data_IF_330447967677
#
_entry.id   IF_330447967677
#
_cell.length_a   1.000
_cell.length_b   1.000
_cell.length_c   1.000
_cell.angle_alpha   90.00
_cell.angle_beta   90.00
_cell.angle_gamma   90.00
#
_symmetry.space_group_name_H-M   'P 1'
#
loop_
_entity.id
_entity.type
_entity.pdbx_description
1 polymer ?
#
# COMPACT_ATOMS: atom_id res chain seq x y z
N UNK A 1 -11.46 10.58 9.23
CA UNK A 1 -12.09 9.36 9.30
C UNK A 1 -12.62 8.69 10.48
N UNK A 2 -13.26 7.98 11.32
CA UNK A 2 -13.36 7.21 12.29
C UNK A 2 -13.25 5.50 11.81
N UNK A 3 -11.94 4.72 12.43
CA UNK A 3 -11.99 3.73 11.46
C UNK A 3 -12.95 2.67 12.44
N UNK A 4 -13.44 3.20 13.46
CA UNK A 4 -14.00 1.91 14.56
C UNK A 4 -14.88 1.08 13.88
N UNK A 5 -15.60 1.64 12.75
CA UNK A 5 -16.75 0.60 12.22
C UNK A 5 -15.82 -0.22 11.70
N UNK A 6 -14.83 -0.47 11.19
CA UNK A 6 -14.52 -1.37 10.58
C UNK A 6 -13.40 -2.43 11.84
N UNK A 7 -13.70 -2.49 12.74
CA UNK A 7 -13.65 -3.27 13.57
C UNK A 7 -14.36 -4.98 13.86
N UNK A 8 -13.12 -5.68 14.07
CA UNK A 8 -14.18 -6.97 13.60
C UNK A 8 -14.78 -7.61 14.93
N UNK A 9 -15.88 -7.77 14.56
CA UNK A 9 -16.97 -8.12 15.37
C UNK A 9 -17.14 -10.08 15.66
N UNK A 10 -16.88 -10.55 14.59
CA UNK A 10 -16.64 -11.53 14.92
C UNK A 10 -16.39 -12.38 13.45
N UNK A 11 -15.13 -13.83 13.60
CA UNK A 11 -14.51 -14.40 12.92
C UNK A 11 -15.16 -15.85 13.09
N UNK A 12 -15.42 -16.08 11.46
CA UNK A 12 -15.80 -17.32 10.97
C UNK A 12 -14.33 -18.17 10.07
N UNK A 13 -14.07 -19.15 10.40
CA UNK A 13 -13.37 -19.84 9.37
C UNK A 13 -13.73 -21.39 8.94
N UNK A 14 -13.84 -21.07 7.24
CA UNK A 14 -13.86 -22.54 6.63
C UNK A 14 -12.43 -23.41 6.24
N UNK A 15 -12.87 -24.27 5.45
CA UNK A 15 -12.04 -24.40 4.89
C UNK A 15 -10.59 -24.20 3.64
N UNK A 16 -11.56 -22.99 3.36
CA UNK A 16 -10.76 -22.06 2.33
C UNK A 16 -10.82 -20.62 2.70
N UNK A 17 -11.44 -20.08 3.26
CA UNK A 17 -11.41 -18.83 3.91
C UNK A 17 -11.66 -18.49 5.53
N UNK A 18 -11.24 -16.97 5.83
CA UNK A 18 -11.50 -16.61 6.82
C UNK A 18 -12.59 -15.53 6.22
N UNK A 19 -13.18 -15.85 7.47
CA UNK A 19 -14.40 -14.60 7.08
C UNK A 19 -14.69 -13.47 8.57
N UNK A 20 -14.28 -12.41 8.20
CA UNK A 20 -14.44 -11.39 9.18
C UNK A 20 -15.63 -10.26 9.10
N UNK A 21 -16.47 -10.66 10.11
CA UNK A 21 -17.99 -9.36 9.97
C UNK A 21 -17.25 -8.51 11.21
N UNK A 22 -17.34 -7.43 9.94
CA UNK A 22 -16.95 -5.45 10.89
C UNK A 22 -18.29 -5.48 11.54
N UNK A 23 -17.98 -4.42 12.49
CA UNK A 23 -18.66 -3.17 13.15
C UNK A 23 -19.81 -2.64 12.00
N UNK A 24 -19.77 -2.36 11.09
CA UNK A 24 -20.87 -1.61 9.81
C UNK A 24 -21.25 -2.72 9.27
N UNK A 25 -21.47 -4.16 9.99
CA UNK A 25 -22.37 -4.87 8.97
C UNK A 25 -21.33 -5.71 8.17
N UNK A 26 -20.17 -5.23 7.72
CA UNK A 26 -19.73 -5.69 6.12
C UNK A 26 -18.84 -6.85 6.39
N UNK A 27 -19.02 -7.98 5.86
CA UNK A 27 -17.97 -9.27 5.94
C UNK A 27 -17.09 -9.37 4.61
N UNK A 28 -15.93 -9.41 5.43
CA UNK A 28 -14.72 -9.43 4.34
C UNK A 28 -14.59 -11.08 4.27
N UNK A 29 -14.25 -11.08 3.03
CA UNK A 29 -13.95 -13.13 3.00
C UNK A 29 -12.19 -12.78 2.39
N UNK A 30 -11.46 -13.55 3.05
CA UNK A 30 -10.16 -13.54 2.59
C UNK A 30 -9.70 -14.56 2.19
N UNK A 31 -9.30 -15.41 1.57
CA UNK A 31 -8.40 -17.03 1.19
C UNK A 31 -7.40 -17.06 2.28
N UNK A 32 -7.71 -18.00 2.40
CA UNK A 32 -6.09 -18.77 3.45
C UNK A 32 -5.33 -19.06 2.72
N UNK A 33 -5.41 -19.20 0.97
CA UNK A 33 -4.41 -19.89 0.61
C UNK A 33 -3.70 -18.34 0.55
N UNK A 34 -3.85 -17.17 0.46
CA UNK A 34 -3.11 -16.33 0.90
C UNK A 34 -2.16 -16.22 1.75
N UNK A 35 -2.60 -16.87 2.83
CA UNK A 35 -1.83 -16.85 4.04
C UNK A 35 -1.02 -18.22 4.22
N UNK A 36 0.22 -18.53 3.76
CA UNK A 36 0.66 -19.51 4.03
C UNK A 36 0.14 -20.38 5.05
N UNK A 37 0.47 -19.62 6.43
CA UNK A 37 0.60 -20.59 7.59
C UNK A 37 -0.37 -20.64 8.32
N UNK A 38 -2.03 -19.79 7.21
CA UNK A 38 -3.50 -21.04 8.30
C UNK A 38 -3.77 -21.97 6.73
N UNK A 39 -2.58 -21.69 5.66
CA UNK A 39 -3.29 -22.82 4.62
C UNK A 39 -2.44 -23.78 5.26
N UNK A 40 -1.93 -24.06 6.07
CA UNK A 40 -0.79 -25.02 6.18
C UNK A 40 -1.30 -25.71 7.92
N UNK A 41 -2.03 -25.02 8.45
CA UNK A 41 -2.48 -25.27 9.67
C UNK A 41 -3.44 -26.21 9.53
N UNK A 42 -4.02 -26.55 10.61
CA UNK A 42 -5.37 -27.51 10.74
C UNK A 42 -6.30 -27.31 11.41
N UNK A 43 -8.18 -27.62 11.15
CA UNK A 43 -8.89 -26.78 11.40
C UNK A 43 -8.91 -26.39 12.83
N UNK A 44 -8.17 -27.14 13.88
CA UNK A 44 -8.52 -27.09 15.26
C UNK A 44 -7.51 -25.75 15.55
N UNK A 45 -6.35 -25.94 15.02
CA UNK A 45 -4.87 -25.03 14.85
C UNK A 45 -5.71 -23.16 14.52
N UNK A 46 -6.41 -23.30 13.24
CA UNK A 46 -7.38 -22.13 13.00
C UNK A 46 -8.64 -22.14 13.96
N UNK A 47 -8.40 -22.39 14.65
CA UNK A 47 -9.79 -21.86 15.62
C UNK A 47 -8.75 -21.15 17.34
N UNK A 48 -7.84 -21.08 17.12
CA UNK A 48 -6.71 -20.50 18.48
C UNK A 48 -6.44 -19.19 17.75
N UNK A 49 -7.46 -18.09 17.55
CA UNK A 49 -6.71 -16.79 16.96
C UNK A 49 -7.16 -15.89 18.75
N UNK A 50 -6.52 -14.88 18.11
CA UNK A 50 -6.65 -13.74 19.54
C UNK A 50 -7.02 -12.27 18.72
N UNK A 51 -7.74 -11.27 19.03
CA UNK A 51 -7.62 -10.21 18.87
C UNK A 51 -6.53 -9.28 19.17
N UNK A 52 -6.25 -8.24 17.89
CA UNK A 52 -4.95 -7.38 18.86
C UNK A 52 -5.29 -5.96 18.32
N UNK A 53 -4.25 -4.84 18.41
CA UNK A 53 -4.79 -3.66 17.58
C UNK A 53 -5.93 -3.27 17.73
N UNK A 54 -6.33 -3.08 19.20
CA UNK A 54 -7.76 -2.58 19.45
C UNK A 54 -9.09 -3.50 18.48
N UNK A 55 -8.79 -4.45 18.45
CA UNK A 55 -9.90 -4.93 17.57
C UNK A 55 -9.65 -5.35 16.02
N UNK A 56 -9.03 -4.75 15.61
CA UNK A 56 -8.65 -4.42 14.41
C UNK A 56 -7.59 -5.46 13.16
N UNK A 57 -6.45 -6.43 14.31
CA UNK A 57 -5.84 -7.50 14.33
C UNK A 57 -6.16 -8.09 14.97
N UNK A 58 -5.47 -9.87 14.22
CA UNK A 58 -5.78 -10.99 14.23
C UNK A 58 -4.52 -11.81 14.07
N UNK A 59 -3.89 -12.04 15.19
CA UNK A 59 -2.86 -13.08 15.52
C UNK A 59 -3.32 -15.00 15.85
N UNK A 60 -3.05 -15.89 15.41
CA UNK A 60 -2.51 -17.18 15.71
C UNK A 60 -1.17 -17.41 16.66
N UNK A 61 -1.22 -17.85 17.77
CA UNK A 61 0.24 -17.80 18.45
C UNK A 61 0.67 -18.81 18.51
N UNK A 62 0.13 -19.97 18.05
CA UNK A 62 0.16 -21.36 17.89
C UNK A 62 1.21 -21.37 16.38
N UNK A 63 0.86 -20.26 15.48
CA UNK A 63 1.24 -20.69 14.20
C UNK A 63 2.45 -19.35 13.83
N UNK A 64 2.38 -18.21 14.63
CA UNK A 64 3.41 -17.19 14.93
C UNK A 64 3.49 -16.48 15.80
N UNK A 65 4.60 -16.44 16.46
CA UNK A 65 5.10 -15.46 16.95
C UNK A 65 3.94 -13.78 16.78
N UNK A 66 3.00 -13.64 18.20
CA UNK A 66 1.89 -12.54 17.77
C UNK A 66 3.21 -11.17 17.85
N UNK A 67 2.28 -10.53 17.49
CA UNK A 67 2.55 -9.12 16.56
C UNK A 67 1.18 -7.97 17.28
N UNK A 68 1.54 -6.57 17.35
CA UNK A 68 0.92 -5.87 17.69
C UNK A 68 0.12 -5.44 16.27
N UNK A 69 0.50 -5.54 15.38
CA UNK A 69 -1.16 -5.24 14.37
C UNK A 69 -1.21 -6.46 14.03
N UNK A 70 -1.03 -7.83 14.25
CA UNK A 70 -1.63 -8.98 13.95
C UNK A 70 -1.13 -9.27 12.81
N UNK A 71 -1.06 -10.99 12.64
CA UNK A 71 -0.77 -11.68 11.65
C UNK A 71 -1.42 -11.37 10.40
N UNK A 72 -2.64 -10.70 10.61
CA UNK A 72 -3.31 -10.06 9.88
C UNK A 72 -3.81 -9.29 10.10
N UNK A 73 -4.24 -8.18 9.46
CA UNK A 73 -5.07 -6.60 9.85
C UNK A 73 -6.32 -6.23 8.93
N UNK A 74 -7.48 -5.78 9.40
CA UNK A 74 -8.46 -5.66 8.67
C UNK A 74 -8.11 -4.32 7.72
N UNK A 75 -7.46 -3.43 8.14
CA UNK A 75 -7.08 -2.20 7.36
C UNK A 75 -6.24 -2.25 6.40
N UNK A 76 -5.12 -3.65 6.27
CA UNK A 76 -4.36 -3.65 5.36
C UNK A 76 -5.54 -5.07 3.80
N UNK A 77 -6.41 -5.20 4.16
CA UNK A 77 -7.30 -5.97 3.92
C UNK A 77 -8.13 -4.96 3.14
N UNK A 78 -8.89 -3.94 3.49
CA UNK A 78 -9.60 -2.90 2.87
C UNK A 78 -8.90 -1.81 2.35
N UNK A 79 -7.97 -1.60 2.52
CA UNK A 79 -6.98 -0.94 1.44
C UNK A 79 -6.43 -1.59 0.11
N UNK A 80 -6.20 -2.90 0.60
CA UNK A 80 -6.01 -3.64 -0.96
C UNK A 80 -7.11 -3.62 -1.57
N UNK A 81 -8.50 -3.38 -0.98
CA UNK A 81 -9.68 -3.24 -1.47
C UNK A 81 -9.61 -2.54 -1.94
N UNK A 82 -8.92 -1.22 -1.76
CA UNK A 82 -9.41 0.64 -2.56
C UNK A 82 -8.79 0.65 -3.57
N UNK A 83 -7.18 -0.65 -3.31
CA UNK A 83 -6.06 -0.80 -4.66
C UNK A 83 -6.97 -1.18 -5.90
N UNK A 84 -7.57 -2.40 -5.31
CA UNK A 84 -8.47 -3.26 -6.16
C UNK A 84 -9.52 -2.18 -7.53
N UNK A 85 -10.18 -2.02 -6.51
CA UNK A 85 -11.54 -1.14 -7.00
C UNK A 85 -10.88 0.17 -8.22
N UNK A 86 -10.18 1.07 -8.14
CA UNK A 86 -9.11 1.98 -8.29
C UNK A 86 -8.43 1.67 -9.46
N UNK A 87 -7.78 0.32 -9.90
CA UNK A 87 -7.26 -0.34 -10.51
C UNK A 87 -7.94 -1.22 -11.83
N UNK A 88 -9.25 -1.44 -11.39
CA UNK A 88 -10.69 -2.11 -11.92
C UNK A 88 -11.43 -0.95 -12.40
N UNK A 89 -11.54 0.24 -11.84
CA UNK A 89 -12.19 1.69 -12.63
C UNK A 89 -10.72 1.89 -13.60
N UNK A 90 -9.67 1.79 -13.64
CA UNK A 90 -8.23 2.27 -14.55
C UNK A 90 -8.59 1.33 -15.79
N UNK A 91 -8.84 -0.41 -15.62
CA UNK A 91 -8.45 -1.03 -16.85
C UNK A 91 -10.31 -0.69 -17.50
N UNK A 92 -11.27 -0.63 -17.08
CA UNK A 92 -12.45 -0.70 -17.39
C UNK A 92 -12.39 1.26 -18.13
N UNK A 93 -11.29 1.96 -17.97
CA UNK A 93 -11.56 3.48 -18.58
C UNK A 93 -9.54 3.62 -19.49
N UNK A 94 -9.97 1.87 -20.04
CA UNK A 94 -8.91 2.02 -21.03
C UNK A 94 -7.42 2.06 -20.61
N UNK A 95 -6.58 1.73 -19.61
CA UNK A 95 -5.63 2.52 -18.91
C UNK A 95 -5.43 3.70 -18.99
N UNK A 96 -6.50 5.17 -18.82
CA UNK A 96 -6.29 5.97 -19.41
C UNK A 96 -6.66 7.03 -17.79
N UNK A 97 -5.46 7.58 -16.99
CA UNK A 97 -5.65 7.86 -15.89
C UNK A 97 -6.30 9.27 -15.61
N UNK A 98 -6.61 9.88 -16.35
CA UNK A 98 -6.89 11.12 -17.01
C UNK A 98 -8.70 11.26 -16.85
N UNK A 99 -9.01 9.76 -17.13
CA UNK A 99 -10.67 9.51 -17.49
C UNK A 99 -10.92 9.62 -15.54
N UNK A 100 -10.11 9.17 -15.32
CA UNK A 100 -10.73 8.74 -13.77
C UNK A 100 -11.27 9.88 -13.02
N UNK A 101 -11.76 9.14 -11.64
CA UNK A 101 -12.01 10.69 -10.32
C UNK A 101 -10.94 11.04 -10.23
N UNK A 102 -11.09 12.06 -8.83
CA UNK A 102 -9.29 12.45 -8.70
C UNK A 102 -9.32 11.99 -7.83
N UNK A 103 -10.20 10.64 -6.91
CA UNK A 103 -9.78 10.10 -5.73
C UNK A 103 -8.93 8.51 -6.38
N UNK A 104 -9.83 7.92 -7.55
CA UNK A 104 -9.11 6.84 -8.19
C UNK A 104 -7.85 7.14 -8.81
N UNK A 105 -7.84 8.67 -9.15
CA UNK A 105 -6.26 8.88 -9.81
C UNK A 105 -5.59 9.09 -8.71
N UNK A 106 -5.66 9.23 -7.90
CA UNK A 106 -4.71 9.23 -6.54
C UNK A 106 -4.37 7.87 -5.92
N UNK A 107 -5.44 6.96 -5.83
CA UNK A 107 -4.97 5.73 -5.30
C UNK A 107 -3.85 5.03 -6.43
N UNK A 108 -4.64 5.37 -7.46
CA UNK A 108 -3.72 4.52 -8.44
C UNK A 108 -1.97 5.12 -8.55
N UNK A 109 -2.26 6.18 -8.17
CA UNK A 109 -0.77 6.96 -8.19
C UNK A 109 -0.39 6.11 -7.00
N UNK A 110 -0.52 5.94 -5.78
CA UNK A 110 -0.34 5.51 -4.91
C UNK A 110 0.18 3.95 -4.78
N UNK A 111 -0.56 3.14 -5.37
CA UNK A 111 -0.32 1.91 -5.94
C UNK A 111 0.67 1.68 -6.46
N UNK A 112 0.79 2.30 -7.94
CA UNK A 112 1.95 2.40 -8.53
C UNK A 112 3.51 2.81 -7.47
N UNK A 113 2.87 3.67 -7.47
CA UNK A 113 4.58 3.95 -6.46
C UNK A 113 5.15 3.02 -5.60
N UNK A 114 4.01 2.48 -4.43
CA UNK A 114 4.14 1.29 -3.87
C UNK A 114 4.71 -0.15 -4.58
N UNK A 115 4.02 -0.34 -5.72
CA UNK A 115 4.24 -1.57 -6.42
C UNK A 115 5.47 -1.36 -7.26
N UNK A 116 5.95 -0.45 -7.94
CA UNK A 116 7.04 -0.27 -8.48
C UNK A 116 8.64 -0.23 -7.51
N UNK A 117 8.48 0.73 -6.11
CA UNK A 117 9.53 1.45 -5.37
C UNK A 117 10.14 -0.01 -4.84
N UNK A 118 8.99 -0.97 -4.14
CA UNK A 118 9.14 -2.14 -3.79
C UNK A 118 9.62 -2.91 -4.48
N UNK A 119 9.64 -3.32 -6.37
CA UNK A 119 9.86 -4.15 -7.19
C UNK A 119 11.41 -3.76 -7.82
N UNK A 120 11.67 -2.84 -7.86
CA UNK A 120 12.80 -2.10 -8.17
C UNK A 120 13.13 -0.52 -8.32
N UNK A 121 13.12 -0.09 -6.73
CA UNK A 121 13.22 1.49 -5.86
C UNK A 121 12.60 2.33 -7.11
N UNK A 122 13.03 3.51 -6.79
CA UNK A 122 12.07 4.77 -7.22
C UNK A 122 12.60 5.01 -8.60
N UNK A 123 13.37 4.47 -9.19
CA UNK A 123 13.94 4.74 -10.72
C UNK A 123 12.81 3.82 -11.57
N UNK A 124 12.12 2.46 -10.93
CA UNK A 124 11.58 1.79 -11.90
C UNK A 124 9.99 3.03 -11.85
N UNK A 125 9.72 2.90 -10.63
CA UNK A 125 8.30 4.28 -10.43
C UNK A 125 8.40 4.87 -11.40
N UNK A 126 9.49 5.77 -11.49
CA UNK A 126 9.66 7.14 -12.66
C UNK A 126 10.23 7.09 -13.80
N UNK A 127 10.20 5.71 -14.50
CA UNK A 127 10.43 5.52 -15.60
C UNK A 127 9.27 4.39 -15.93
N UNK A 128 8.27 4.18 -15.83
CA UNK A 128 7.44 3.71 -15.72
C UNK A 128 6.07 4.67 -15.51
N UNK A 129 6.26 5.50 -15.27
CA UNK A 129 5.08 6.47 -14.67
C UNK A 129 5.28 8.08 -15.02
N UNK A 130 6.07 8.33 -15.24
CA UNK A 130 7.15 9.56 -15.29
C UNK A 130 6.60 10.72 -14.05
N UNK A 131 7.07 11.82 -14.39
CA UNK A 131 6.92 13.01 -13.31
C UNK A 131 5.53 13.48 -12.80
N UNK A 132 4.37 13.10 -13.66
CA UNK A 132 2.82 13.74 -12.94
C UNK A 132 2.42 12.47 -12.23
N UNK A 133 2.76 11.44 -12.73
CA UNK A 133 2.37 10.31 -11.33
C UNK A 133 3.15 10.26 -10.17
N UNK A 134 4.32 10.44 -10.03
CA UNK A 134 4.83 10.94 -9.34
C UNK A 134 4.16 11.91 -8.49
N UNK A 135 4.10 13.31 -9.04
CA UNK A 135 3.78 14.45 -8.17
C UNK A 135 2.28 13.95 -7.55
N UNK A 136 1.31 13.27 -8.59
CA UNK A 136 0.40 12.87 -7.53
C UNK A 136 0.30 12.05 -6.66
N UNK A 137 1.41 11.13 -6.41
CA UNK A 137 1.74 10.45 -5.61
C UNK A 137 2.48 11.26 -4.46
N UNK A 138 2.88 12.26 -4.29
CA UNK A 138 2.93 12.93 -3.72
C UNK A 138 1.92 13.78 -2.50
N UNK A 139 1.57 14.29 -3.38
CA UNK A 139 0.12 15.15 -3.15
C UNK A 139 -0.61 13.98 -2.17
N UNK A 140 -1.25 12.68 -3.01
CA UNK A 140 -1.87 11.71 -2.50
C UNK A 140 -1.22 11.48 -0.82
N UNK A 141 -0.08 11.75 -0.94
CA UNK A 141 0.62 10.86 0.71
C UNK A 141 0.57 11.86 1.28
N UNK A 142 0.83 13.23 0.94
CA UNK A 142 0.31 14.51 1.90
C UNK A 142 -1.16 15.07 1.93
N UNK A 143 -2.24 14.76 1.39
CA UNK A 143 -3.21 14.01 1.92
C UNK A 143 -3.98 13.18 2.79
N UNK A 144 -3.28 11.74 2.97
CA UNK A 144 -3.30 11.24 3.62
C UNK A 144 -2.70 11.18 5.00
N UNK A 145 -2.06 12.28 5.49
CA UNK A 145 -0.57 12.37 6.26
C UNK A 145 0.41 11.59 6.65
N UNK A 146 0.93 10.82 5.63
CA UNK A 146 1.80 9.78 5.67
C UNK A 146 3.19 10.66 5.84
N UNK A 147 3.33 11.14 6.40
CA UNK A 147 4.44 12.11 6.32
C UNK A 147 5.67 11.94 6.32
N UNK A 148 5.98 10.82 6.48
CA UNK A 148 7.60 10.26 6.44
C UNK A 148 8.10 9.35 5.47
N UNK A 149 6.94 8.96 4.61
CA UNK A 149 7.00 8.63 3.37
C UNK A 149 6.87 9.80 2.45
N UNK A 150 6.11 10.38 2.85
CA UNK A 150 6.19 11.80 1.90
C UNK A 150 7.32 12.81 1.66
N UNK A 151 8.32 12.31 3.01
CA UNK A 151 9.35 13.16 2.88
C UNK A 151 11.17 11.90 1.98
N UNK A 152 10.67 10.88 2.39
CA UNK A 152 11.39 9.48 1.85
C UNK A 152 11.11 10.24 -0.06
N UNK A 153 9.73 9.82 -0.59
CA UNK A 153 9.44 10.40 -1.84
C UNK A 153 9.81 11.89 -2.44
N UNK A 154 9.79 12.86 -1.58
CA UNK A 154 9.98 13.92 -1.53
C UNK A 154 11.82 14.00 -2.13
N UNK A 155 12.30 13.47 -1.04
CA UNK A 155 13.65 13.83 -1.34
C UNK A 155 14.68 12.79 -2.82
N UNK A 156 13.95 11.65 -2.62
CA UNK A 156 13.63 10.97 -3.79
C UNK A 156 14.00 11.83 -5.02
N UNK A 157 12.79 12.86 -4.87
CA UNK A 157 12.37 13.43 -6.31
C UNK A 157 13.16 14.50 -6.42
N UNK A 158 13.98 15.24 -5.25
CA UNK A 158 14.52 16.24 -4.86
C UNK A 158 16.30 15.97 -5.79
N UNK A 159 16.57 14.34 -5.52
CA UNK A 159 17.89 13.97 -6.46
C UNK A 159 17.63 13.90 -7.78
N UNK A 160 15.96 14.05 -8.11
CA UNK A 160 16.04 13.82 -9.94
C UNK A 160 15.98 15.23 -10.55
N UNK A 161 15.40 16.57 -9.23
CA UNK A 161 14.61 17.67 -10.08
C UNK A 161 16.06 18.40 -10.97
N UNK A 162 17.17 18.62 -10.77
CA UNK A 162 18.54 18.90 -11.34
C UNK A 162 18.59 18.28 -13.06
N UNK A 163 17.88 17.03 -13.24
CA UNK A 163 18.26 16.39 -14.38
C UNK A 163 16.92 16.80 -14.92
N UNK A 164 15.83 17.43 -15.25
CA UNK A 164 14.76 17.36 -15.58
C UNK A 164 14.90 18.79 -17.00
N UNK A 165 15.86 19.39 -17.06
CA UNK A 165 16.58 20.41 -17.75
C UNK A 165 18.14 19.77 -17.66
N UNK A 166 18.81 18.72 -18.01
CA UNK A 166 19.98 18.97 -17.78
C UNK A 166 20.22 18.02 -19.79
N UNK A 167 21.15 18.08 -20.64
CA UNK A 167 21.10 18.24 -21.76
C UNK A 167 21.65 16.44 -21.80
N UNK A 168 22.64 16.34 -20.89
CA UNK A 168 23.33 15.29 -19.96
C UNK A 168 22.28 14.20 -20.01
N UNK A 169 21.15 14.48 -19.84
CA UNK A 169 19.99 13.12 -19.67
C UNK A 169 18.93 13.36 -21.08
N UNK A 170 18.96 12.32 -22.13
CA UNK A 170 17.78 12.20 -22.86
C UNK A 170 16.48 11.29 -22.78
N UNK A 171 16.71 10.70 -21.59
CA UNK A 171 15.67 9.45 -21.23
C UNK A 171 15.93 9.75 -19.65
N UNK A 172 14.72 9.21 -18.97
CA UNK A 172 14.76 9.34 -17.61
C UNK A 172 15.45 7.94 -17.14
N UNK A 173 15.58 6.96 -17.84
CA UNK A 173 16.64 5.71 -17.53
C UNK A 173 18.50 6.36 -17.57
N UNK A 174 18.40 7.57 -18.52
CA UNK A 174 19.96 8.03 -18.32
C UNK A 174 20.38 8.48 -17.04
N UNK A 175 19.33 8.70 -15.81
CA UNK A 175 19.32 9.33 -14.71
C UNK A 175 20.40 8.62 -14.03
N UNK A 176 20.12 7.46 -13.63
CA UNK A 176 20.90 6.89 -12.96
C UNK A 176 22.13 6.54 -13.14
N UNK A 177 22.77 6.81 -14.16
CA UNK A 177 24.12 6.94 -14.90
C UNK A 177 24.74 7.92 -14.64
N UNK A 178 23.86 9.04 -14.86
CA UNK A 178 24.45 11.07 -14.61
C UNK A 178 24.13 11.24 -13.44
N UNK A 179 23.89 10.34 -12.63
CA UNK A 179 24.27 10.31 -10.52
C UNK A 179 25.52 10.64 -10.23
N UNK A 180 26.17 11.57 -9.64
CA UNK A 180 27.25 10.80 -8.62
C UNK A 180 27.47 9.91 -7.69
N UNK A 181 28.11 9.09 -7.41
CA UNK A 181 28.55 8.31 -6.44
C UNK A 181 27.80 7.93 -5.31
N UNK A 182 27.71 9.32 -5.07
CA UNK A 182 26.87 10.19 -3.44
C UNK A 182 25.53 10.00 -3.36
N UNK A 183 25.29 10.59 -4.45
CA UNK A 183 23.77 10.39 -5.01
C UNK A 183 22.79 9.50 -5.42
N UNK A 184 23.60 8.38 -5.79
CA UNK A 184 23.36 6.94 -5.77
C UNK A 184 22.84 5.96 -4.57
N UNK A 185 24.35 6.27 -3.57
CA UNK A 185 23.90 6.10 -2.07
C UNK A 185 22.92 6.53 -1.59
N UNK A 186 22.97 7.60 -2.00
CA UNK A 186 21.53 8.24 -1.04
C UNK A 186 20.18 7.62 -1.93
N UNK A 187 19.53 7.88 -2.95
CA UNK A 187 18.82 7.14 -3.39
C UNK A 187 18.86 5.58 -3.19
N UNK A 188 19.72 4.63 -3.08
CA UNK A 188 19.53 3.40 -2.43
C UNK A 188 19.08 3.53 -0.93
N UNK A 189 19.81 4.70 -0.70
CA UNK A 189 19.76 4.47 1.19
C UNK A 189 18.33 4.97 1.62
N UNK A 190 17.45 5.40 0.73
CA UNK A 190 15.53 6.21 0.29
C UNK A 190 15.23 5.33 -0.18
N UNK A 191 15.64 4.61 -1.11
CA UNK A 191 14.40 3.01 -1.62
C UNK A 191 14.86 2.09 -0.44
N UNK A 192 15.47 1.91 0.90
CA UNK A 192 15.34 1.31 2.01
C UNK A 192 14.74 1.56 2.77
N UNK A 193 14.88 3.13 3.24
CA UNK A 193 13.94 3.73 3.83
C UNK A 193 12.45 3.55 3.63
N UNK A 194 11.72 3.36 2.13
CA UNK A 194 10.69 3.53 2.01
C UNK A 194 10.35 1.98 2.22
N UNK A 195 11.10 0.63 2.08
CA UNK A 195 10.63 -0.49 2.29
C UNK A 195 10.74 -0.93 3.67
N UNK A 196 11.01 0.16 4.54
CA UNK A 196 10.52 -0.34 6.36
C UNK A 196 9.16 -0.02 6.32
N UNK A 197 8.45 0.92 4.96
CA UNK A 197 7.12 1.50 5.52
C UNK A 197 6.55 2.30 6.74
N UNK A 198 7.46 3.93 6.74
CA UNK A 198 7.43 4.17 7.78
C UNK A 198 6.19 5.01 8.36
N UNK A 199 5.47 5.12 7.34
CA UNK A 199 3.74 5.28 7.63
C UNK A 199 2.84 4.09 7.38
N UNK A 200 1.49 4.00 8.65
CA UNK A 200 0.80 2.75 8.07
C UNK A 200 0.32 3.24 6.90
N UNK A 201 0.18 3.21 5.80
CA UNK A 201 -1.07 3.71 4.40
C UNK A 201 -2.03 2.89 4.46
N UNK A 202 -2.32 2.01 5.45
CA UNK A 202 -3.61 0.92 4.98
C UNK A 202 -4.33 1.84 6.38
N UNK A 203 -4.20 2.66 7.33
CA UNK A 203 -4.79 2.86 8.41
C UNK A 203 -4.68 4.66 7.66
N UNK A 204 -4.02 5.18 7.37
CA UNK A 204 -4.22 6.70 6.88
C UNK A 204 -5.13 6.73 5.88
N UNK A 205 -4.75 5.90 4.65
CA UNK A 205 -5.55 6.11 3.76
C UNK A 205 -6.80 6.03 3.73
N UNK A 206 -7.55 4.81 4.64
CA UNK A 206 -8.59 4.17 4.88
C UNK A 206 -9.10 5.76 5.67
N UNK A 207 -8.63 6.15 6.41
CA UNK A 207 -9.13 7.54 7.11
C UNK A 207 -9.69 8.70 6.01
N UNK A 208 -9.41 8.27 4.94
CA UNK A 208 -9.75 9.71 3.95
C UNK A 208 -10.71 8.98 2.63
N UNK A 209 -9.51 7.48 2.21
CA UNK A 209 -10.64 6.96 1.16
C UNK A 209 -11.62 6.01 1.21
N UNK A 210 -11.24 5.38 2.59
CA UNK A 210 -12.67 4.25 2.99
C UNK A 210 -14.16 4.72 2.92
N UNK A 211 -14.14 5.85 2.86
CA UNK A 211 -15.59 6.17 2.07
C UNK A 211 -15.93 5.90 0.88
N UNK A 212 -14.91 5.54 -0.23
CA UNK A 212 -15.39 5.11 -1.09
C UNK A 212 -15.31 3.65 -1.62
N UNK A 213 -15.48 2.62 -0.63
CA UNK A 213 -15.36 1.37 -0.69
C UNK A 213 -16.54 0.74 -1.05
N UNK A 214 -17.04 0.50 -1.76
CA UNK A 214 -18.34 0.02 -2.40
C UNK A 214 -17.97 -1.58 -1.66
N UNK A 215 -19.28 -1.84 -1.06
CA UNK A 215 -19.41 -3.53 -0.96
C UNK A 215 -19.60 -3.72 -2.50
#
# INVERSE_FOLDING_TARGET
>A
MSLTPYRIQSIALTDTHLLLTLANGHTLQEPIRRHIRLENATPAEREQWQLVDDGFGVVWPALLAPSAEGMLNVHDLLWDQCYEQAMARLAAAEWQLDRLSRVDQELVALWRMEADINNGGFMQFLCNWGSPTCQLALQALRKVGATHMLAVLSRMRGLIDRFEASPEVVELNDIYGAMTDAEQEEMEALDHAFWEYPDRLSRLGLQVYGANLQP
#
